data_IF_847650813245
#
_entry.id   IF_847650813245
#
_cell.length_a   1.000
_cell.length_b   1.000
_cell.length_c   1.000
_cell.angle_alpha   90.00
_cell.angle_beta   90.00
_cell.angle_gamma   90.00
#
_symmetry.space_group_name_H-M   'P 1'
#
loop_
_entity.id
_entity.type
_entity.pdbx_description
1 polymer ?
#
# COMPACT_ATOMS: atom_id res chain seq x y z
N UNK A 1 -37.79 -37.59 12.37
CA UNK A 1 -38.34 -36.64 13.01
C UNK A 1 -37.72 -35.83 13.98
N UNK A 2 -37.61 -34.25 13.57
CA UNK A 2 -38.52 -33.36 12.51
C UNK A 2 -37.47 -32.58 11.88
N UNK A 3 -37.65 -31.76 10.58
CA UNK A 3 -36.98 -30.46 10.14
C UNK A 3 -37.95 -29.22 10.74
N UNK A 4 -37.13 -28.45 11.34
CA UNK A 4 -38.16 -27.39 12.16
C UNK A 4 -36.92 -26.34 10.32
N UNK A 5 -38.10 -26.22 9.51
CA UNK A 5 -37.77 -25.38 8.09
C UNK A 5 -38.57 -23.91 8.70
N UNK A 6 -36.92 -22.98 8.87
CA UNK A 6 -37.45 -21.64 9.01
C UNK A 6 -38.53 -20.77 7.79
N UNK A 7 -39.47 -20.61 7.88
CA UNK A 7 -40.02 -19.81 7.10
C UNK A 7 -39.92 -18.48 6.97
N UNK A 8 -38.69 -18.01 5.78
CA UNK A 8 -38.96 -16.79 5.09
C UNK A 8 -39.93 -16.30 4.35
N UNK A 9 -40.63 -15.40 4.83
CA UNK A 9 -41.76 -14.13 3.99
C UNK A 9 -41.02 -13.43 3.06
N UNK A 10 -41.02 -13.99 1.41
CA UNK A 10 -40.84 -13.04 0.67
C UNK A 10 -42.04 -11.95 0.32
N UNK A 11 -41.49 -10.51 0.83
CA UNK A 11 -42.34 -9.53 0.75
C UNK A 11 -41.54 -8.83 -1.38
N UNK A 12 -42.96 -9.30 -2.09
CA UNK A 12 -43.00 -8.71 -3.32
C UNK A 12 -43.48 -7.94 -2.86
N UNK A 13 -42.33 -6.39 -2.97
CA UNK A 13 -42.96 -5.68 -3.15
C UNK A 13 -42.56 -5.15 -5.09
N UNK A 14 -44.15 -4.92 -5.42
CA UNK A 14 -43.89 -4.52 -6.72
C UNK A 14 -43.91 -2.86 -6.90
N UNK A 15 -42.39 -2.53 -7.63
CA UNK A 15 -42.33 -1.82 -7.63
C UNK A 15 -43.01 -0.87 -9.28
N UNK A 16 -44.18 -0.29 -9.17
CA UNK A 16 -44.16 0.10 -10.91
C UNK A 16 -43.43 1.58 -10.94
N UNK A 17 -42.59 1.00 -12.64
CA UNK A 17 -42.08 1.90 -12.86
C UNK A 17 -43.14 2.84 -13.19
N UNK A 18 -42.19 4.45 -13.12
CA UNK A 18 -42.60 5.54 -13.75
C UNK A 18 -41.42 6.26 -13.75
N UNK A 19 -41.65 7.05 -14.75
CA UNK A 19 -40.54 7.52 -15.62
C UNK A 19 -40.41 9.07 -15.30
N UNK A 20 -38.77 9.06 -15.39
CA UNK A 20 -38.13 10.74 -15.53
C UNK A 20 -38.30 11.51 -14.20
N UNK A 21 -37.44 12.30 -13.61
CA UNK A 21 -36.87 13.29 -13.68
C UNK A 21 -35.67 13.70 -12.60
N UNK A 22 -34.45 13.82 -13.48
CA UNK A 22 -33.27 14.45 -12.86
C UNK A 22 -32.39 14.17 -11.52
N UNK A 23 -31.95 13.10 -11.94
CA UNK A 23 -30.51 12.90 -10.84
C UNK A 23 -29.32 13.52 -11.41
N UNK A 24 -29.50 14.45 -10.26
CA UNK A 24 -27.89 15.22 -10.36
C UNK A 24 -27.21 14.43 -9.18
N UNK A 25 -26.03 14.54 -10.08
CA UNK A 25 -24.93 14.34 -9.18
C UNK A 25 -24.47 13.16 -7.81
N UNK A 26 -24.88 12.04 -7.47
CA UNK A 26 -24.28 11.10 -6.45
C UNK A 26 -22.75 10.28 -7.02
N UNK A 27 -22.65 10.70 -8.14
CA UNK A 27 -20.81 9.92 -8.31
C UNK A 27 -20.00 10.23 -7.62
N UNK A 28 -19.89 11.90 -6.89
CA UNK A 28 -18.97 12.95 -6.43
C UNK A 28 -18.87 12.28 -4.91
N UNK A 29 -19.98 11.16 -4.13
CA UNK A 29 -19.78 11.14 -2.77
C UNK A 29 -19.10 9.90 -2.75
N UNK A 30 -19.57 8.75 -3.71
CA UNK A 30 -18.70 7.21 -3.14
C UNK A 30 -17.08 7.63 -3.49
N UNK A 31 -16.79 8.23 -4.33
CA UNK A 31 -15.17 9.01 -4.00
C UNK A 31 -15.04 9.67 -2.75
N UNK A 32 -15.34 10.36 -1.93
CA UNK A 32 -14.62 10.72 -0.61
C UNK A 32 -14.14 9.66 0.25
N UNK A 33 -14.29 8.42 0.36
CA UNK A 33 -13.97 7.38 0.80
C UNK A 33 -12.73 6.77 0.46
N UNK A 34 -12.30 7.46 -0.65
CA UNK A 34 -11.14 7.44 -0.57
C UNK A 34 -9.98 7.04 0.66
N UNK A 35 -9.55 5.49 1.05
CA UNK A 35 -8.88 5.63 2.59
C UNK A 35 -7.87 6.46 2.45
N UNK A 36 -7.54 7.35 3.00
CA UNK A 36 -6.38 8.79 3.49
C UNK A 36 -5.59 7.58 3.65
N UNK A 37 -4.89 7.35 2.15
CA UNK A 37 -3.10 6.33 1.95
C UNK A 37 -2.57 7.11 3.11
N UNK A 38 -2.08 6.84 4.21
CA UNK A 38 -0.91 6.90 4.82
C UNK A 38 0.57 7.08 4.28
N UNK A 39 1.41 8.13 4.50
CA UNK A 39 2.73 8.25 3.53
C UNK A 39 2.71 7.25 2.74
N UNK A 40 2.97 7.12 1.41
CA UNK A 40 3.35 5.86 0.63
C UNK A 40 4.43 5.61 1.11
N UNK A 41 4.76 4.21 1.46
CA UNK A 41 5.58 3.84 1.94
C UNK A 41 6.60 2.36 0.95
N UNK A 42 7.46 2.83 0.49
CA UNK A 42 8.43 1.93 -0.49
C UNK A 42 8.94 0.84 0.32
N UNK A 43 9.13 0.62 1.51
CA UNK A 43 9.73 -0.61 2.62
C UNK A 43 8.62 -1.44 2.03
N UNK A 44 9.02 -2.75 1.23
CA UNK A 44 8.23 -3.90 0.56
C UNK A 44 8.45 -5.05 1.91
N UNK A 45 9.60 -5.41 2.40
CA UNK A 45 9.70 -6.26 3.86
C UNK A 45 8.80 -6.50 4.90
N UNK A 46 8.17 -7.37 4.82
CA UNK A 46 6.87 -7.75 5.53
C UNK A 46 6.99 -8.57 7.07
N UNK A 47 8.83 -9.20 7.24
CA UNK A 47 8.99 -9.76 8.24
C UNK A 47 8.89 -8.82 9.69
N UNK A 48 9.13 -9.25 10.80
CA UNK A 48 8.58 -8.42 11.95
C UNK A 48 9.34 -9.06 13.60
N UNK A 49 10.83 -9.80 13.02
CA UNK A 49 10.88 -10.78 13.73
C UNK A 49 11.79 -9.37 15.00
N UNK A 50 11.34 -9.18 16.19
CA UNK A 50 11.83 -8.08 17.10
C UNK A 50 11.36 -7.05 16.96
N UNK A 51 10.80 -6.70 16.01
CA UNK A 51 10.20 -5.36 15.41
C UNK A 51 9.70 -5.15 13.84
N UNK A 52 8.96 -4.13 13.37
CA UNK A 52 9.36 -3.98 12.44
C UNK A 52 9.64 -3.16 11.27
N UNK A 53 9.85 -3.55 10.32
CA UNK A 53 11.53 -2.24 9.88
C UNK A 53 10.45 -1.00 9.34
N UNK A 54 11.40 0.20 9.69
CA UNK A 54 11.12 1.32 9.86
C UNK A 54 10.08 1.89 8.25
N UNK A 55 8.87 2.48 8.11
CA UNK A 55 8.61 2.94 6.73
C UNK A 55 9.92 3.62 6.28
N UNK A 56 10.01 3.96 4.41
CA UNK A 56 10.70 4.34 3.62
C UNK A 56 9.43 5.62 3.13
N UNK A 57 9.48 6.67 3.54
CA UNK A 57 8.34 7.61 3.20
C UNK A 57 9.07 9.00 2.66
N UNK A 58 7.95 9.64 1.97
CA UNK A 58 8.50 11.16 0.89
C UNK A 58 8.96 11.93 2.28
N UNK A 59 10.46 12.37 2.10
CA UNK A 59 10.61 13.53 2.58
C UNK A 59 10.07 14.87 2.76
N UNK A 60 10.33 16.07 2.72
CA UNK A 60 9.97 17.55 2.66
C UNK A 60 11.33 18.26 1.76
N UNK A 61 12.78 17.53 1.92
CA UNK A 61 14.15 17.61 1.33
C UNK A 61 13.82 17.27 -0.11
N UNK A 62 13.94 17.54 -1.68
CA UNK A 62 13.93 17.27 -2.64
C UNK A 62 15.21 16.68 -2.93
N UNK A 63 16.27 17.10 -2.46
CA UNK A 63 17.54 16.60 -2.66
C UNK A 63 18.08 15.47 -1.88
N UNK A 64 16.97 14.88 -1.11
CA UNK A 64 16.46 13.76 -0.39
C UNK A 64 15.56 13.45 0.24
N UNK A 65 15.16 12.61 -0.85
CA UNK A 65 13.44 12.80 -1.14
C UNK A 65 13.27 10.62 -0.14
N UNK A 66 14.27 10.32 -0.06
CA UNK A 66 13.52 9.18 0.74
C UNK A 66 13.84 9.61 2.41
N UNK A 67 12.93 9.27 3.38
CA UNK A 67 12.90 9.37 4.87
C UNK A 67 12.99 8.10 5.58
N UNK A 68 13.94 7.56 6.37
CA UNK A 68 13.57 6.59 7.01
C UNK A 68 13.75 6.88 8.56
N UNK A 69 12.69 6.89 9.43
CA UNK A 69 12.77 7.05 11.08
C UNK A 69 13.16 8.97 10.77
N UNK A 70 14.15 9.35 11.71
CA UNK A 70 14.75 10.96 11.55
C UNK A 70 15.82 11.19 10.56
N UNK A 71 16.17 9.93 9.91
CA UNK A 71 16.92 10.47 8.38
C UNK A 71 16.69 10.52 7.09
N UNK A 72 16.88 11.93 6.51
CA UNK A 72 16.83 11.13 5.12
C UNK A 72 17.63 11.35 3.99
N UNK A 73 17.53 10.35 2.88
CA UNK A 73 18.71 9.74 1.66
C UNK A 73 18.38 10.39 0.09
N UNK A 74 19.47 10.46 -0.21
CA UNK A 74 19.40 10.93 -1.92
C UNK A 74 18.70 10.30 -2.70
N UNK A 75 19.09 8.39 -2.00
CA UNK A 75 18.36 7.10 -3.20
C UNK A 75 17.65 6.33 -2.51
N UNK A 76 16.87 5.42 -3.81
CA UNK A 76 16.24 4.22 -2.66
C UNK A 76 17.03 3.31 -1.95
N UNK A 77 18.06 2.95 -2.40
CA UNK A 77 19.07 1.80 -1.88
C UNK A 77 19.40 1.69 -0.71
N UNK A 78 20.01 3.43 -0.51
CA UNK A 78 20.77 3.77 0.85
C UNK A 78 19.59 3.75 1.93
N UNK A 79 18.53 4.42 1.63
CA UNK A 79 17.19 3.92 2.26
C UNK A 79 16.70 2.87 2.70
N UNK A 80 17.04 1.47 1.87
CA UNK A 80 16.40 0.22 1.67
C UNK A 80 17.67 -0.19 3.24
N UNK A 81 18.74 -0.04 3.24
CA UNK A 81 20.11 -0.70 3.79
C UNK A 81 19.32 0.16 5.20
N UNK A 82 19.01 1.49 5.20
CA UNK A 82 18.68 2.32 6.68
C UNK A 82 17.66 1.26 7.20
N UNK A 83 16.91 1.43 6.75
CA UNK A 83 15.52 0.76 6.95
C UNK A 83 15.60 -0.95 7.72
N UNK A 84 16.32 -1.79 7.00
CA UNK A 84 16.69 -3.19 7.26
C UNK A 84 17.94 -2.98 8.21
N UNK A 85 18.75 -1.84 8.23
CA UNK A 85 19.80 -1.95 9.68
C UNK A 85 18.95 -1.41 10.77
N UNK A 86 18.02 -0.96 10.97
CA UNK A 86 17.20 0.04 11.89
C UNK A 86 16.07 -1.56 12.85
N UNK A 87 15.45 -2.21 11.47
CA UNK A 87 15.18 -3.57 12.10
C UNK A 87 16.09 -4.53 12.81
N UNK A 88 17.19 -4.49 12.24
CA UNK A 88 17.76 -5.58 12.63
C UNK A 88 18.63 -5.02 14.00
N UNK A 89 19.02 -3.98 14.04
CA UNK A 89 19.42 -3.33 15.34
C UNK A 89 17.86 -3.68 16.23
N UNK A 90 16.92 -3.55 15.91
CA UNK A 90 15.36 -3.88 17.26
C UNK A 90 15.50 -4.99 17.45
N UNK A 91 15.46 -5.89 16.09
CA UNK A 91 15.92 -7.69 16.43
C UNK A 91 16.98 -7.95 17.29
N UNK A 92 18.01 -7.42 17.68
CA UNK A 92 18.90 -7.68 18.31
C UNK A 92 18.98 -6.76 19.82
N UNK A 93 18.18 -5.93 19.64
CA UNK A 93 17.91 -5.48 21.38
C UNK A 93 16.16 -6.40 21.83
N UNK A 94 15.94 -7.24 20.68
CA UNK A 94 14.79 -8.04 21.59
C UNK A 94 15.47 -9.49 21.99
N UNK A 95 16.47 -9.89 21.13
CA UNK A 95 16.93 -11.22 21.78
C UNK A 95 17.98 -10.80 22.96
N UNK A 96 18.15 -9.42 22.99
CA UNK A 96 19.13 -9.50 24.11
C UNK A 96 18.30 -8.74 25.59
N UNK A 97 17.17 -8.38 25.23
CA UNK A 97 16.24 -8.02 26.08
C UNK A 97 15.14 -8.62 26.87
N UNK A 98 13.66 -8.77 26.26
CA UNK A 98 12.80 -9.58 26.92
C UNK A 98 12.23 -10.89 26.03
N UNK A 99 13.29 -10.80 24.91
CA UNK A 99 12.76 -11.99 23.39
C UNK A 99 13.82 -12.94 23.85
N UNK A 100 15.04 -12.67 24.78
CA UNK A 100 16.38 -13.42 24.95
C UNK A 100 16.73 -15.09 24.24
N UNK A 101 15.10 -15.44 25.04
CA UNK A 101 15.16 -16.99 24.96
C UNK A 101 14.23 -17.33 23.54
N UNK A 102 14.17 -16.61 23.01
CA UNK A 102 12.91 -16.84 21.59
C UNK A 102 13.37 -16.35 20.79
N UNK A 103 14.62 -15.11 20.87
CA UNK A 103 15.10 -14.96 19.38
C UNK A 103 16.59 -15.07 19.52
N UNK A 104 17.22 -15.82 18.78
CA UNK A 104 18.76 -15.80 18.85
C UNK A 104 19.27 -14.59 17.34
N UNK A 105 20.75 -14.09 17.77
CA UNK A 105 21.13 -13.36 16.51
C UNK A 105 20.84 -13.53 15.29
N UNK A 106 21.30 -14.97 14.93
CA UNK A 106 21.39 -16.11 13.75
C UNK A 106 19.76 -15.69 13.15
N UNK A 107 19.03 -15.56 13.99
CA UNK A 107 17.44 -15.18 13.16
C UNK A 107 17.55 -13.49 13.10
N UNK A 108 17.94 -12.90 13.54
CA UNK A 108 18.13 -11.49 13.38
C UNK A 108 18.91 -11.01 12.19
N UNK A 109 20.01 -12.24 12.01
CA UNK A 109 20.40 -12.05 10.42
C UNK A 109 19.85 -12.57 9.31
N UNK A 110 19.45 -13.26 9.59
CA UNK A 110 18.65 -14.37 8.76
C UNK A 110 17.37 -13.20 8.44
N UNK A 111 16.45 -12.56 8.73
CA UNK A 111 15.40 -11.39 8.85
C UNK A 111 16.34 -10.43 7.99
N UNK A 112 17.52 -9.30 8.57
CA UNK A 112 18.67 -9.03 7.66
C UNK A 112 18.20 -9.13 6.52
N UNK A 113 18.81 -10.39 6.01
CA UNK A 113 19.13 -10.64 4.62
C UNK A 113 17.86 -10.61 3.66
N UNK A 114 17.12 -10.97 4.30
CA UNK A 114 15.78 -11.33 3.62
C UNK A 114 14.92 -9.82 3.26
N UNK A 115 15.22 -8.81 4.40
CA UNK A 115 14.49 -7.57 4.28
C UNK A 115 15.70 -7.00 3.16
N UNK A 116 16.67 -7.01 3.16
CA UNK A 116 17.69 -6.38 1.85
C UNK A 116 17.41 -6.92 0.63
N UNK A 117 17.26 -8.38 0.20
CA UNK A 117 16.62 -9.20 -0.76
C UNK A 117 15.21 -8.24 -1.12
N UNK A 118 14.35 -8.02 -0.42
CA UNK A 118 13.15 -7.53 -0.30
C UNK A 118 13.13 -5.99 -0.94
N UNK A 119 14.41 -5.32 -0.53
CA UNK A 119 14.36 -3.65 -1.17
C UNK A 119 15.02 -4.06 -2.48
N UNK A 120 16.07 -4.90 -2.43
CA UNK A 120 16.33 -4.86 -4.02
C UNK A 120 15.89 -5.41 -4.77
N UNK A 121 15.12 -6.45 -4.49
CA UNK A 121 13.97 -6.71 -5.63
C UNK A 121 12.70 -6.00 -5.50
N UNK A 122 12.28 -4.82 -4.79
CA UNK A 122 11.27 -4.00 -4.55
C UNK A 122 10.60 -3.25 -6.24
N UNK A 123 9.29 -3.87 -6.45
CA UNK A 123 9.24 -3.41 -7.41
C UNK A 123 8.97 -1.79 -7.85
N UNK A 124 8.61 -1.18 -6.81
CA UNK A 124 7.99 0.38 -6.76
C UNK A 124 9.18 0.91 -5.71
N UNK A 125 10.62 1.86 -6.18
CA UNK A 125 11.56 2.46 -5.85
C UNK A 125 11.72 3.76 -5.87
N UNK A 126 10.48 4.46 -6.17
CA UNK A 126 10.21 6.07 -6.65
C UNK A 126 8.74 6.41 -5.87
N UNK A 127 8.22 7.54 -5.18
CA UNK A 127 7.50 7.81 -4.93
C UNK A 127 6.03 8.36 -6.44
N UNK A 128 7.05 8.32 -7.25
CA UNK A 128 5.86 9.05 -8.74
C UNK A 128 5.27 7.35 -8.88
N UNK A 129 6.37 6.38 -8.76
CA UNK A 129 5.82 4.89 -9.17
C UNK A 129 4.44 4.53 -8.35
N UNK A 130 4.77 5.32 -7.43
CA UNK A 130 3.16 5.32 -5.94
C UNK A 130 2.12 6.12 -6.64
N UNK A 131 2.49 7.14 -7.35
CA UNK A 131 1.18 8.39 -7.49
C UNK A 131 0.52 7.83 -9.24
N UNK A 132 1.22 6.85 -9.72
CA UNK A 132 0.58 6.31 -11.02
C UNK A 132 -0.44 5.18 -10.52
N UNK A 133 -1.45 5.56 -10.46
CA UNK A 133 -2.55 5.13 -10.67
C UNK A 133 -2.31 4.22 -11.84
N UNK A 134 -2.42 2.27 -12.42
CA UNK A 134 -1.95 2.10 -13.25
C UNK A 134 -2.77 3.15 -14.92
N UNK A 135 -1.79 3.75 -14.85
CA UNK A 135 -2.15 4.55 -16.30
C UNK A 135 -2.57 3.69 -17.12
N UNK A 136 -3.48 3.90 -18.05
CA UNK A 136 -3.64 2.72 -19.06
C UNK A 136 -2.51 2.89 -19.65
N UNK A 137 -1.86 1.21 -19.94
CA UNK A 137 -0.88 1.14 -21.17
C UNK A 137 -2.02 1.57 -21.98
N UNK A 138 -1.44 2.02 -23.37
CA UNK A 138 -2.74 2.58 -24.08
C UNK A 138 -2.71 1.34 -25.76
N UNK A 139 -3.05 0.04 -24.77
CA UNK A 139 -4.07 -0.51 -26.16
C UNK A 139 -4.72 0.41 -27.16
N UNK A 140 -4.51 0.33 -28.12
CA UNK A 140 -5.35 1.31 -29.00
C UNK A 140 -6.50 0.47 -28.59
N UNK A 141 -7.98 1.01 -28.04
CA UNK A 141 -9.51 0.00 -28.56
C UNK A 141 -9.45 0.05 -29.65
N UNK A 142 -9.31 -1.09 -30.82
CA UNK A 142 -9.81 -1.25 -32.14
C UNK A 142 -10.60 -0.43 -32.65
N UNK A 143 -12.01 -0.14 -31.52
CA UNK A 143 -13.07 0.29 -31.68
C UNK A 143 -13.13 1.72 -31.44
N UNK A 144 -12.82 2.48 -31.15
CA UNK A 144 -12.89 3.89 -30.74
C UNK A 144 -11.36 4.81 -30.67
N UNK A 145 -11.11 5.15 -31.50
CA UNK A 145 -9.86 5.66 -31.81
C UNK A 145 -9.21 7.29 -31.46
N UNK A 146 -10.81 7.82 -30.78
CA UNK A 146 -10.64 9.46 -30.67
C UNK A 146 -10.79 9.31 -29.02
N UNK A 147 -10.97 8.87 -28.47
CA UNK A 147 -10.60 8.87 -26.72
C UNK A 147 -8.88 9.34 -26.54
N UNK A 148 -8.35 10.10 -27.40
CA UNK A 148 -7.41 10.68 -26.73
C UNK A 148 -7.87 11.56 -25.52
N UNK A 149 -8.19 11.14 -24.25
CA UNK A 149 -8.15 11.66 -22.79
C UNK A 149 -7.35 13.15 -22.55
N UNK A 150 -7.28 13.56 -23.32
CA UNK A 150 -6.78 15.24 -22.86
C UNK A 150 -6.40 15.27 -21.49
N UNK A 151 -4.95 15.18 -21.16
CA UNK A 151 -3.82 15.96 -20.52
C UNK A 151 -3.87 17.20 -20.82
N UNK A 152 -4.50 17.94 -20.91
CA UNK A 152 -3.59 19.30 -21.73
C UNK A 152 -5.19 20.02 -21.01
N UNK A 153 -5.06 20.53 -19.82
CA UNK A 153 -5.54 21.53 -19.12
C UNK A 153 -4.60 21.98 -18.25
N UNK A 154 -3.78 23.21 -18.28
CA UNK A 154 -3.54 24.36 -17.99
C UNK A 154 -2.04 24.85 -17.93
#
# INVERSE_FOLDING_TARGET
>A
MQLSTLLIVFFSSAIRASSELGYTHIDSLLNRFAPRQGPANLQSFAGQLGGLAPAIVQSQDPKRPFQVANSTFPDFPTAGQKTCDTQYNSCGNAANGAQKDQITHNMCDSQHDACMAAQSSAPLKTFQQLQQAPQQTSIPDPNDPDFDLICDLN
#
